data_IF_998090376126
#
_entry.id   IF_998090376126
#
_cell.length_a   1.000
_cell.length_b   1.000
_cell.length_c   1.000
_cell.angle_alpha   90.00
_cell.angle_beta   90.00
_cell.angle_gamma   90.00
#
_symmetry.space_group_name_H-M   'P 1'
#
loop_
_entity.id
_entity.type
_entity.pdbx_description
1 polymer ?
#
# COMPACT_ATOMS: atom_id res chain seq x y z
N UNK A 1 -2.88 12.98 23.44
CA UNK A 1 -2.66 11.62 22.85
C UNK A 1 -2.34 10.38 23.73
N UNK A 2 -3.10 9.64 23.21
CA UNK A 2 -3.34 8.13 24.17
C UNK A 2 -2.36 7.03 23.65
N UNK A 3 -2.28 5.97 24.39
CA UNK A 3 -2.15 5.02 24.21
C UNK A 3 -1.91 3.95 23.22
N UNK A 4 -3.14 4.29 22.50
CA UNK A 4 -3.46 3.62 20.92
C UNK A 4 -3.04 4.48 20.30
N UNK A 5 -1.91 5.49 19.84
CA UNK A 5 -1.52 5.89 18.84
C UNK A 5 -0.16 5.48 19.04
N UNK A 6 0.37 5.25 19.63
CA UNK A 6 1.65 4.27 19.99
C UNK A 6 1.68 3.00 18.95
N UNK A 7 0.37 2.27 19.29
CA UNK A 7 0.33 0.83 18.13
C UNK A 7 0.08 0.80 16.91
N UNK A 8 0.12 1.90 16.32
CA UNK A 8 0.16 2.31 14.66
C UNK A 8 1.36 2.78 14.32
N UNK A 9 2.39 3.07 14.73
CA UNK A 9 3.91 3.16 14.10
C UNK A 9 4.00 1.77 13.71
N UNK A 10 4.02 1.47 12.30
CA UNK A 10 4.26 0.17 11.98
C UNK A 10 5.98 0.36 11.79
N UNK A 11 6.64 -0.72 12.64
CA UNK A 11 7.85 -1.08 12.79
C UNK A 11 8.92 -1.60 11.93
N UNK A 12 8.47 -1.81 10.46
CA UNK A 12 8.01 -2.57 8.95
C UNK A 12 9.23 -1.62 8.21
N UNK A 13 9.71 -0.49 8.94
CA UNK A 13 10.17 0.34 8.10
C UNK A 13 11.77 1.19 8.32
N UNK A 14 12.10 -0.04 8.94
CA UNK A 14 14.19 -0.21 9.41
C UNK A 14 14.40 -1.20 8.75
N UNK A 15 14.07 -1.96 8.27
CA UNK A 15 14.82 -3.55 7.75
C UNK A 15 15.25 -3.43 6.26
N UNK A 16 16.10 -2.43 5.50
CA UNK A 16 16.56 -2.07 4.04
C UNK A 16 17.79 -1.59 4.65
N UNK A 17 18.39 -1.18 5.64
CA UNK A 17 19.61 -1.22 6.27
C UNK A 17 20.67 -1.48 7.06
N UNK A 18 21.42 -2.41 7.26
CA UNK A 18 22.36 -2.52 8.39
C UNK A 18 21.80 -3.76 9.03
N UNK A 19 22.73 -5.10 10.09
CA UNK A 19 21.97 -5.68 10.68
C UNK A 19 22.49 -4.88 11.84
N UNK A 20 21.81 -5.63 13.17
CA UNK A 20 21.97 -5.02 14.59
C UNK A 20 21.02 -4.47 14.91
N UNK A 21 19.78 -4.67 15.53
CA UNK A 21 18.68 -4.28 16.94
C UNK A 21 17.85 -5.52 16.87
N UNK A 22 18.84 -6.34 17.67
CA UNK A 22 17.86 -7.89 18.15
C UNK A 22 17.48 -7.29 19.89
N UNK A 23 18.61 -6.97 20.57
CA UNK A 23 18.89 -6.83 21.38
C UNK A 23 17.85 -5.92 22.72
N UNK A 24 17.77 -4.45 22.08
CA UNK A 24 17.05 -3.70 22.86
C UNK A 24 15.68 -3.66 23.56
N UNK A 25 14.35 -4.25 22.27
CA UNK A 25 13.34 -4.14 22.72
C UNK A 25 12.49 -5.21 23.43
N UNK A 26 13.40 -6.38 23.56
CA UNK A 26 12.90 -6.79 24.47
C UNK A 26 12.52 -6.80 26.19
N UNK A 27 13.61 -5.98 26.68
CA UNK A 27 13.51 -5.40 27.86
C UNK A 27 12.47 -4.20 27.93
N UNK A 28 12.29 -3.51 27.04
CA UNK A 28 11.39 -2.62 27.36
C UNK A 28 9.68 -2.97 27.43
N UNK A 29 9.37 -4.11 26.43
CA UNK A 29 8.65 -4.61 26.58
C UNK A 29 8.02 -5.25 27.71
N UNK A 30 8.88 -5.71 28.75
CA UNK A 30 9.08 -6.33 29.88
C UNK A 30 8.92 -5.25 31.14
N UNK A 31 9.40 -4.18 31.02
CA UNK A 31 8.95 -2.80 31.84
C UNK A 31 7.39 -2.08 31.45
N UNK A 32 7.32 -2.39 30.58
CA UNK A 32 5.90 -1.34 30.31
C UNK A 32 4.88 -2.21 30.86
N UNK A 33 5.02 -3.84 31.09
CA UNK A 33 4.11 -4.52 31.18
C UNK A 33 3.63 -4.56 32.70
N UNK A 34 4.47 -3.64 33.69
CA UNK A 34 4.18 -4.14 35.25
C UNK A 34 3.58 -2.96 35.63
N UNK A 35 2.85 -1.97 34.84
CA UNK A 35 2.87 -0.98 35.04
C UNK A 35 1.10 -0.55 34.92
N UNK A 36 0.76 -1.49 34.06
CA UNK A 36 -0.67 -1.49 33.56
C UNK A 36 -1.59 -2.54 34.23
N UNK A 37 -1.26 -3.10 35.83
CA UNK A 37 -1.56 -3.49 36.66
C UNK A 37 -2.58 -2.69 37.94
N UNK A 38 -2.38 -1.38 37.93
CA UNK A 38 -2.33 -0.53 39.01
C UNK A 38 -3.15 0.65 38.98
N UNK A 39 -4.05 0.77 37.83
CA UNK A 39 -4.96 1.88 37.98
C UNK A 39 -6.13 1.42 36.82
N UNK A 40 -7.21 1.10 37.54
CA UNK A 40 -8.78 1.49 36.98
C UNK A 40 -9.69 1.45 38.46
N UNK A 41 -10.13 2.46 38.54
CA UNK A 41 -11.54 2.58 39.46
C UNK A 41 -11.97 3.87 39.64
N UNK A 42 -13.13 4.02 39.28
CA UNK A 42 -14.05 5.35 39.23
C UNK A 42 -14.00 6.54 38.13
N UNK A 43 -15.16 7.32 37.88
CA UNK A 43 -16.26 7.21 38.36
C UNK A 43 -17.07 8.17 37.60
N UNK A 44 -18.61 7.99 36.81
CA UNK A 44 -19.44 8.83 36.48
C UNK A 44 -20.11 10.28 36.61
N UNK A 45 -20.70 10.70 35.26
CA UNK A 45 -22.00 11.29 34.90
C UNK A 45 -22.46 12.86 35.48
N UNK A 46 -23.18 13.53 34.61
CA UNK A 46 -23.36 14.70 35.37
C UNK A 46 -25.19 15.37 33.76
N UNK A 47 -25.78 15.79 33.72
CA UNK A 47 -27.25 16.38 32.87
C UNK A 47 -27.43 17.35 33.65
N UNK A 48 -28.42 17.43 32.24
CA UNK A 48 -29.77 18.60 32.25
C UNK A 48 -29.50 20.19 32.47
N UNK A 49 -30.31 21.07 31.94
CA UNK A 49 -31.47 20.62 31.03
C UNK A 49 -31.57 22.10 30.16
N UNK A 50 -32.76 22.86 29.08
CA UNK A 50 -33.08 22.96 28.03
C UNK A 50 -34.00 24.32 28.41
N UNK A 51 -33.97 25.91 28.09
CA UNK A 51 -35.60 26.18 27.66
C UNK A 51 -36.24 27.06 26.73
N UNK A 52 -37.77 26.72 26.59
CA UNK A 52 -38.38 26.91 25.39
C UNK A 52 -39.02 28.40 25.74
N UNK A 53 -39.58 28.93 24.42
CA UNK A 53 -40.03 29.85 23.91
C UNK A 53 -41.05 29.93 23.20
N UNK A 54 -42.46 30.04 22.96
CA UNK A 54 -43.30 30.04 21.55
C UNK A 54 -43.58 31.19 21.18
N UNK A 55 -43.77 31.15 19.76
CA UNK A 55 -43.95 32.21 19.00
C UNK A 55 -45.30 32.96 18.63
N UNK A 56 -44.68 34.57 18.35
CA UNK A 56 -45.99 34.86 17.06
C UNK A 56 -45.76 36.61 17.14
N UNK A 57 -45.63 36.51 15.45
CA UNK A 57 -46.28 37.77 15.06
C UNK A 57 -46.87 37.58 13.46
N UNK A 58 -47.82 38.51 13.84
CA UNK A 58 -48.46 38.59 12.54
C UNK A 58 -47.63 38.68 10.63
N UNK A 59 -48.52 37.26 10.02
CA UNK A 59 -48.45 37.14 9.12
C UNK A 59 -48.12 38.37 7.43
N UNK A 60 -47.23 38.43 7.03
CA UNK A 60 -47.47 39.34 5.76
C UNK A 60 -48.30 38.59 4.63
N UNK A 61 -48.77 38.80 3.39
CA UNK A 61 -49.31 38.17 2.92
C UNK A 61 -48.63 37.99 1.75
N UNK A 62 -47.56 38.01 1.55
CA UNK A 62 -46.47 37.05 0.54
C UNK A 62 -45.63 36.45 1.31
N UNK A 63 -45.68 36.19 2.85
CA UNK A 63 -45.41 34.89 3.81
C UNK A 63 -46.87 34.32 3.14
N UNK A 64 -47.75 34.35 3.86
CA UNK A 64 -48.76 33.13 3.75
C UNK A 64 -48.82 32.53 2.22
N UNK A 65 -48.19 33.28 1.26
CA UNK A 65 -48.49 32.86 -0.15
C UNK A 65 -47.55 31.96 -0.44
N UNK A 66 -46.45 31.95 0.30
CA UNK A 66 -45.02 31.37 -0.15
C UNK A 66 -45.07 30.01 0.89
N UNK A 67 -46.06 30.11 2.03
CA UNK A 67 -46.45 28.76 3.08
C UNK A 67 -47.47 27.87 2.00
N UNK A 68 -48.18 28.54 1.43
CA UNK A 68 -49.48 27.51 0.83
C UNK A 68 -48.40 27.36 -0.36
N UNK A 69 -47.79 27.73 -1.02
CA UNK A 69 -46.59 27.22 -2.30
C UNK A 69 -45.90 25.79 -1.78
N UNK A 70 -45.53 26.41 -0.91
CA UNK A 70 -44.25 25.27 -0.08
C UNK A 70 -45.14 24.11 0.25
N UNK A 71 -46.37 24.05 0.91
CA UNK A 71 -47.47 23.23 1.31
C UNK A 71 -47.66 22.54 0.29
N UNK A 72 -48.13 23.11 -0.77
CA UNK A 72 -48.36 22.60 -2.23
C UNK A 72 -47.17 21.64 -3.07
N UNK A 73 -46.11 22.47 -2.68
CA UNK A 73 -44.28 21.95 -2.94
C UNK A 73 -44.08 20.19 -2.12
N UNK A 74 -44.83 20.23 -0.81
CA UNK A 74 -44.59 19.12 -0.39
C UNK A 74 -45.97 17.63 -0.11
N UNK A 75 -46.65 18.56 -1.18
CA UNK A 75 -47.52 17.85 -1.77
C UNK A 75 -47.04 16.97 -2.70
N UNK A 76 -46.70 17.36 -3.77
CA UNK A 76 -46.40 17.15 -4.80
C UNK A 76 -45.04 16.20 -4.60
N UNK A 77 -43.80 16.32 -3.53
CA UNK A 77 -42.68 15.72 -3.06
C UNK A 77 -43.57 14.43 -2.60
N UNK A 78 -44.78 14.23 -1.46
CA UNK A 78 -45.02 12.86 -1.08
C UNK A 78 -45.73 12.04 -2.51
N UNK A 79 -45.88 13.00 -3.36
CA UNK A 79 -46.83 12.25 -4.72
C UNK A 79 -45.39 11.83 -5.84
N UNK A 80 -44.50 11.57 -5.20
CA UNK A 80 -42.83 11.31 -5.64
C UNK A 80 -42.95 12.19 -7.38
N UNK A 81 -43.90 13.25 -7.80
CA UNK A 81 -43.16 14.49 -8.40
C UNK A 81 -42.34 15.26 -8.33
N UNK A 82 -40.99 14.59 -7.94
CA UNK A 82 -40.10 15.71 -7.63
C UNK A 82 -39.81 17.01 -8.41
N UNK A 83 -39.65 17.06 -9.42
CA UNK A 83 -39.78 17.74 -11.04
C UNK A 83 -40.74 19.25 -10.34
N UNK A 84 -41.67 18.87 -10.27
CA UNK A 84 -43.24 19.71 -9.39
C UNK A 84 -42.79 20.14 -8.26
N UNK A 85 -42.50 19.54 -7.43
CA UNK A 85 -41.73 20.04 -6.04
C UNK A 85 -41.03 21.00 -6.24
N UNK A 86 -39.48 20.72 -6.47
CA UNK A 86 -38.73 21.87 -7.06
C UNK A 86 -39.00 22.83 -7.61
N UNK A 87 -40.02 23.48 -8.68
CA UNK A 87 -40.70 24.08 -8.81
C UNK A 87 -41.75 25.07 -7.74
N UNK A 88 -42.22 24.14 -7.63
CA UNK A 88 -42.91 24.86 -6.71
C UNK A 88 -42.29 25.39 -5.34
N UNK A 89 -41.29 24.79 -4.80
CA UNK A 89 -40.60 25.05 -3.78
C UNK A 89 -39.50 26.35 -4.31
N UNK A 90 -39.39 26.64 -5.66
CA UNK A 90 -38.77 27.64 -6.11
C UNK A 90 -39.78 29.00 -6.02
N UNK A 91 -40.93 28.85 -6.50
CA UNK A 91 -41.73 29.57 -6.24
C UNK A 91 -42.10 29.83 -5.07
N UNK A 92 -42.22 29.36 -4.14
CA UNK A 92 -42.13 29.64 -2.40
C UNK A 92 -41.00 30.21 -2.18
N UNK A 93 -39.99 29.73 -2.78
CA UNK A 93 -38.87 31.22 -2.23
C UNK A 93 -38.64 32.41 -3.18
N UNK A 94 -39.32 32.50 -4.09
CA UNK A 94 -39.47 33.79 -4.98
C UNK A 94 -40.60 34.66 -3.76
N UNK A 95 -41.49 33.96 -3.19
CA UNK A 95 -42.69 35.00 -2.81
C UNK A 95 -42.40 35.19 -1.26
N UNK A 96 -41.47 34.56 -0.87
CA UNK A 96 -40.66 34.69 0.84
C UNK A 96 -40.18 36.04 1.10
N UNK A 97 -40.65 36.88 1.87
CA UNK A 97 -40.13 37.98 2.24
C UNK A 97 -38.30 37.47 2.68
N UNK A 98 -38.01 38.43 2.43
CA UNK A 98 -36.00 37.92 2.82
C UNK A 98 -35.69 38.04 4.27
N UNK A 99 -36.50 38.85 5.08
CA UNK A 99 -36.13 38.85 7.00
C UNK A 99 -36.98 37.06 7.25
N UNK A 100 -37.81 36.48 6.42
CA UNK A 100 -38.07 35.14 7.13
C UNK A 100 -37.38 34.30 6.60
N UNK A 101 -35.70 34.60 7.59
CA UNK A 101 -34.61 33.25 7.16
C UNK A 101 -34.89 32.04 7.00
N UNK A 102 -35.78 31.61 8.32
CA UNK A 102 -36.15 30.41 8.67
C UNK A 102 -37.16 29.99 7.49
N UNK A 103 -38.13 30.28 7.00
CA UNK A 103 -38.75 29.80 6.25
C UNK A 103 -37.97 29.57 4.90
N UNK A 104 -37.41 30.61 4.40
CA UNK A 104 -36.62 30.58 3.41
C UNK A 104 -35.48 28.93 3.42
N UNK A 105 -34.43 28.82 4.69
CA UNK A 105 -33.82 27.68 4.74
C UNK A 105 -35.15 26.37 4.28
N UNK A 106 -36.17 26.36 5.35
CA UNK A 106 -37.02 25.12 5.07
C UNK A 106 -37.60 25.34 3.55
N UNK A 107 -37.54 25.98 2.71
CA UNK A 107 -37.57 25.80 1.34
C UNK A 107 -36.44 25.68 0.61
N UNK A 108 -35.46 25.96 0.71
CA UNK A 108 -34.66 25.27 0.28
C UNK A 108 -33.81 24.14 0.79
N UNK A 109 -34.36 23.72 1.59
CA UNK A 109 -33.93 22.25 2.17
C UNK A 109 -35.01 21.51 1.44
N UNK A 110 -36.03 22.06 1.55
CA UNK A 110 -37.08 21.06 0.92
C UNK A 110 -37.05 20.82 -0.75
N UNK A 111 -36.50 21.75 -1.41
CA UNK A 111 -36.02 21.60 -2.91
C UNK A 111 -34.46 20.83 -3.31
N UNK A 112 -33.65 21.29 -2.20
CA UNK A 112 -32.41 20.25 -1.83
C UNK A 112 -33.27 18.51 -1.90
N UNK A 113 -34.09 18.49 -1.19
CA UNK A 113 -34.56 17.04 -1.03
C UNK A 113 -35.20 16.45 -2.32
N UNK A 114 -35.52 17.54 -2.94
CA UNK A 114 -36.47 17.38 -4.37
C UNK A 114 -35.28 16.81 -5.53
N UNK A 115 -34.44 18.12 -5.44
CA UNK A 115 -33.02 17.73 -6.27
C UNK A 115 -32.57 16.07 -5.82
N UNK A 116 -32.07 16.17 -4.74
CA UNK A 116 -31.61 14.47 -4.08
C UNK A 116 -32.56 13.39 -4.86
N UNK A 117 -33.92 13.00 -4.74
CA UNK A 117 -34.71 12.26 -5.58
C UNK A 117 -34.48 12.53 -6.83
N UNK A 118 -34.16 13.44 -7.59
CA UNK A 118 -33.70 13.30 -8.98
C UNK A 118 -32.45 13.08 -9.20
N UNK A 119 -32.15 12.89 -8.10
CA UNK A 119 -30.14 12.20 -8.79
C UNK A 119 -29.02 13.50 -9.43
N UNK A 120 -29.57 14.49 -8.61
CA UNK A 120 -28.83 15.62 -8.98
C UNK A 120 -28.41 16.32 -7.76
N UNK A 121 -27.03 15.66 -6.71
CA UNK A 121 -26.62 15.97 -5.96
C UNK A 121 -25.95 17.79 -5.37
N UNK A 122 -25.60 18.47 -7.12
CA UNK A 122 -24.69 19.20 -6.75
C UNK A 122 -26.02 20.66 -6.53
N UNK A 123 -27.01 20.62 -7.21
CA UNK A 123 -28.00 21.58 -6.75
C UNK A 123 -28.57 21.36 -6.00
N UNK A 124 -28.59 19.88 -4.61
CA UNK A 124 -28.65 19.67 -3.21
C UNK A 124 -27.67 20.33 -2.41
N UNK A 125 -26.52 20.45 -2.94
CA UNK A 125 -25.81 20.90 -2.27
C UNK A 125 -25.47 22.61 -2.32
N UNK A 126 -25.82 23.41 -3.45
CA UNK A 126 -26.29 24.42 -3.32
C UNK A 126 -27.08 24.65 -2.51
N UNK A 127 -28.55 24.62 -2.20
CA UNK A 127 -29.80 24.37 -2.18
C UNK A 127 -29.35 24.29 -0.41
N UNK A 128 -28.41 23.77 -0.05
CA UNK A 128 -28.26 22.86 1.79
C UNK A 128 -27.69 23.88 2.18
N UNK A 129 -26.46 24.42 1.00
CA UNK A 129 -25.26 25.12 1.64
C UNK A 129 -26.38 26.96 2.40
N UNK A 130 -27.24 27.54 1.11
CA UNK A 130 -28.17 28.69 1.28
C UNK A 130 -29.23 28.39 2.52
N UNK A 131 -29.57 27.01 2.82
CA UNK A 131 -30.02 26.85 3.83
C UNK A 131 -29.05 27.22 4.97
N UNK A 132 -27.91 26.56 5.01
CA UNK A 132 -27.12 26.89 6.43
C UNK A 132 -26.84 28.12 6.22
N UNK A 133 -26.30 29.17 5.23
CA UNK A 133 -26.28 30.34 5.53
C UNK A 133 -27.50 31.16 6.04
N UNK A 134 -28.39 30.78 6.18
CA UNK A 134 -29.55 31.08 7.03
C UNK A 134 -30.11 30.96 8.24
N UNK A 135 -29.73 29.53 8.53
CA UNK A 135 -29.93 29.11 9.90
C UNK A 135 -28.79 27.81 9.95
N UNK A 136 -27.81 28.37 11.01
CA UNK A 136 -26.64 27.24 10.79
C UNK A 136 -26.52 26.03 11.56
N UNK A 137 -27.97 25.88 12.58
CA UNK A 137 -28.19 25.06 13.17
C UNK A 137 -29.16 23.96 12.51
N UNK A 138 -29.49 24.19 11.16
CA UNK A 138 -30.77 23.93 10.51
C UNK A 138 -29.92 22.08 10.49
N UNK A 139 -30.46 21.18 10.85
CA UNK A 139 -30.00 19.62 11.07
C UNK A 139 -29.84 19.13 10.11
N UNK A 140 -31.55 19.49 9.39
CA UNK A 140 -31.42 18.33 7.98
C UNK A 140 -31.03 19.16 6.81
N UNK A 141 -30.34 20.26 7.02
CA UNK A 141 -29.81 21.18 5.71
C UNK A 141 -28.08 20.04 5.62
N UNK A 142 -27.44 19.94 7.34
CA UNK A 142 -26.01 19.98 7.22
C UNK A 142 -26.31 18.45 7.07
N UNK A 143 -26.91 17.58 7.34
CA UNK A 143 -27.22 16.11 7.04
C UNK A 143 -27.28 15.49 5.47
N UNK A 144 -28.16 16.36 4.77
CA UNK A 144 -28.65 16.63 3.41
C UNK A 144 -27.56 16.91 2.77
N UNK A 145 -26.58 17.85 3.14
CA UNK A 145 -25.26 18.12 2.35
C UNK A 145 -24.18 16.75 2.15
N UNK A 146 -23.81 16.49 3.88
CA UNK A 146 -22.95 15.52 3.93
C UNK A 146 -23.29 14.00 3.16
N UNK A 147 -24.30 14.43 2.73
CA UNK A 147 -25.05 12.55 2.41
C UNK A 147 -24.78 13.19 0.60
N UNK A 148 -24.95 14.13 0.01
CA UNK A 148 -24.44 14.49 -1.20
C UNK A 148 -22.79 14.88 -2.00
N UNK A 149 -22.42 15.03 -0.61
CA UNK A 149 -20.84 14.73 -0.91
C UNK A 149 -20.45 13.77 -1.01
N UNK A 150 -21.07 12.75 -0.04
CA UNK A 150 -20.93 11.34 -0.59
C UNK A 150 -21.39 10.63 -1.53
N UNK A 151 -22.31 11.41 -2.36
CA UNK A 151 -22.30 10.59 -3.65
C UNK A 151 -21.83 11.20 -4.51
N UNK A 152 -20.85 12.39 -4.52
CA UNK A 152 -19.91 13.31 -5.39
C UNK A 152 -19.05 12.67 -4.97
N UNK A 153 -18.38 11.41 -4.19
CA UNK A 153 -17.08 11.60 -3.93
C UNK A 153 -16.16 12.44 -3.39
N UNK A 154 -16.81 13.08 -2.47
CA UNK A 154 -16.08 14.24 -1.22
C UNK A 154 -16.20 13.94 0.30
N UNK A 155 -15.67 12.92 0.33
CA UNK A 155 -15.67 12.50 1.14
C UNK A 155 -15.16 13.69 2.75
N UNK A 156 -13.98 14.28 3.00
CA UNK A 156 -13.81 15.35 3.26
C UNK A 156 -14.46 16.21 3.89
N UNK A 157 -15.87 16.51 2.94
CA UNK A 157 -16.65 17.93 3.23
C UNK A 157 -18.04 17.11 3.93
N UNK A 158 -17.93 15.86 3.51
CA UNK A 158 -19.17 15.00 4.20
C UNK A 158 -18.82 14.75 5.54
N UNK A 159 -17.15 14.41 6.19
CA UNK A 159 -16.83 14.12 7.48
C UNK A 159 -17.04 15.58 8.21
N UNK A 160 -17.13 16.66 7.64
CA UNK A 160 -16.94 18.15 8.56
C UNK A 160 -18.53 18.23 8.54
N UNK A 161 -19.64 17.91 7.48
CA UNK A 161 -20.69 17.80 7.98
C UNK A 161 -21.58 17.18 9.00
N UNK A 162 -21.10 15.80 8.61
CA UNK A 162 -21.47 14.72 9.63
C UNK A 162 -20.66 14.73 10.65
N UNK A 163 -19.37 15.10 11.04
CA UNK A 163 -18.72 15.80 12.36
C UNK A 163 -19.68 16.91 12.87
N UNK A 164 -19.85 18.02 12.41
CA UNK A 164 -20.81 18.89 12.90
C UNK A 164 -22.50 18.31 13.18
N UNK A 165 -22.90 17.47 12.70
CA UNK A 165 -24.08 16.59 13.01
C UNK A 165 -24.33 16.07 14.64
N UNK A 166 -23.21 15.06 14.93
CA UNK A 166 -22.93 14.71 16.00
C UNK A 166 -22.74 15.68 17.02
N UNK A 167 -22.44 16.81 16.60
CA UNK A 167 -21.87 18.17 17.64
C UNK A 167 -23.56 18.07 17.97
N UNK A 168 -24.18 18.42 17.22
CA UNK A 168 -25.41 19.06 17.28
C UNK A 168 -26.77 17.88 18.08
N UNK A 169 -26.13 16.72 18.22
CA UNK A 169 -27.01 15.86 18.31
C UNK A 169 -26.04 14.54 18.63
N UNK A 170 -25.80 14.36 19.65
CA UNK A 170 -24.58 13.23 20.45
C UNK A 170 -25.58 11.84 20.30
N UNK A 171 -26.64 12.34 20.41
CA UNK A 171 -27.76 10.56 20.32
C UNK A 171 -28.04 10.44 18.79
N UNK A 172 -27.14 10.49 18.11
CA UNK A 172 -27.23 10.33 16.63
C UNK A 172 -27.57 9.44 16.00
N UNK A 173 -28.52 9.04 15.29
CA UNK A 173 -28.75 7.94 14.15
C UNK A 173 -28.28 6.92 13.90
N UNK A 174 -28.45 5.28 14.06
CA UNK A 174 -27.45 4.91 13.54
C UNK A 174 -27.05 4.74 11.94
N UNK A 175 -27.69 5.93 11.11
CA UNK A 175 -27.80 5.88 10.17
C UNK A 175 -26.44 7.09 9.64
N UNK A 176 -26.70 8.02 10.48
CA UNK A 176 -25.61 8.82 10.56
C UNK A 176 -24.12 8.00 10.65
N UNK A 177 -24.00 6.96 11.97
CA UNK A 177 -23.17 6.41 12.14
C UNK A 177 -22.39 5.54 10.69
N UNK A 178 -23.44 4.95 10.02
CA UNK A 178 -23.38 4.49 8.55
C UNK A 178 -22.65 5.34 7.98
N UNK A 179 -23.34 6.69 7.61
CA UNK A 179 -23.24 7.98 6.52
C UNK A 179 -21.38 7.98 6.67
N UNK A 180 -20.57 7.95 8.60
CA UNK A 180 -19.36 8.01 8.49
C UNK A 180 -18.57 6.83 8.19
N UNK A 181 -18.98 5.68 8.99
CA UNK A 181 -18.29 4.78 7.77
C UNK A 181 -18.07 4.50 6.90
N UNK A 182 -18.94 5.09 5.93
CA UNK A 182 -19.01 5.37 4.32
C UNK A 182 -17.98 6.46 3.96
N UNK A 183 -18.13 7.56 4.64
CA UNK A 183 -16.85 8.55 4.59
C UNK A 183 -15.46 8.45 4.55
N UNK A 184 -15.03 7.50 5.83
CA UNK A 184 -14.37 7.29 6.52
C UNK A 184 -13.42 6.40 4.96
N UNK A 185 -14.21 5.36 4.95
CA UNK A 185 -13.51 4.31 3.85
C UNK A 185 -13.25 5.17 2.77
N UNK A 186 -14.08 6.18 2.12
CA UNK A 186 -13.85 6.34 0.72
C UNK A 186 -12.41 7.64 1.00
N UNK A 187 -12.40 7.76 2.19
CA UNK A 187 -10.98 8.98 2.63
C UNK A 187 -10.22 8.18 2.35
N UNK A 188 -10.27 6.86 2.83
CA UNK A 188 -9.28 5.66 2.98
C UNK A 188 -8.74 5.73 1.61
N UNK A 189 -9.62 5.25 0.27
CA UNK A 189 -9.64 4.50 -0.67
C UNK A 189 -8.82 6.06 -1.63
N UNK A 190 -9.37 7.21 -1.31
CA UNK A 190 -9.00 8.53 -2.20
C UNK A 190 -7.42 8.76 -1.79
N UNK A 191 -6.95 8.60 -0.53
CA UNK A 191 -5.41 8.63 0.37
C UNK A 191 -4.94 7.74 -0.69
N UNK A 192 -5.79 6.06 -0.49
CA UNK A 192 -4.39 5.31 -1.07
C UNK A 192 -4.26 5.45 -2.59
N UNK A 193 -5.38 6.13 -3.54
CA UNK A 193 -5.21 6.10 -4.77
C UNK A 193 -3.78 7.54 -4.91
N UNK A 194 -4.05 8.32 -4.32
CA UNK A 194 -3.50 9.59 -4.12
C UNK A 194 -1.92 9.02 -3.95
N UNK A 195 -1.76 8.06 -2.43
CA UNK A 195 -0.46 7.51 -2.29
C UNK A 195 0.30 6.02 -3.39
N UNK A 196 -0.60 6.01 -4.03
CA UNK A 196 -0.03 5.60 -5.42
C UNK A 196 0.25 6.20 -6.41
N UNK A 197 -0.01 7.48 -6.73
CA UNK A 197 0.32 7.83 -7.70
C UNK A 197 1.33 8.85 -7.49
N UNK A 198 1.17 9.80 -5.91
CA UNK A 198 2.34 10.29 -5.45
C UNK A 198 3.67 9.91 -4.71
N UNK A 199 3.80 8.49 -4.47
CA UNK A 199 4.86 7.72 -3.93
C UNK A 199 5.85 7.89 -5.02
N UNK A 200 6.68 9.10 -4.85
CA UNK A 200 8.16 9.42 -5.84
C UNK A 200 8.66 7.78 -5.81
N UNK A 201 9.13 6.73 -6.92
CA UNK A 201 9.68 6.14 -6.86
C UNK A 201 10.70 5.93 -6.08
N UNK A 202 10.52 4.99 -4.85
CA UNK A 202 12.20 4.88 -4.02
C UNK A 202 12.96 4.63 -4.99
N UNK A 203 14.34 5.41 -4.95
CA UNK A 203 15.25 5.06 -5.44
C UNK A 203 15.76 4.15 -5.55
N UNK A 204 16.33 3.14 -6.55
CA UNK A 204 16.81 2.14 -6.28
C UNK A 204 18.12 2.35 -5.83
N UNK A 205 18.19 1.71 -4.74
CA UNK A 205 19.61 1.75 -3.70
C UNK A 205 20.73 0.85 -4.66
N UNK A 206 21.92 1.75 -4.90
CA UNK A 206 23.29 0.81 -5.62
C UNK A 206 23.71 -0.39 -4.35
N UNK A 207 23.11 -0.56 -3.38
CA UNK A 207 23.77 -1.35 -2.72
C UNK A 207 23.11 -2.49 -2.30
N UNK A 208 21.68 -2.43 -3.34
CA UNK A 208 21.21 -3.75 -3.42
C UNK A 208 21.29 -4.25 -5.01
N UNK A 209 21.59 -3.06 -5.95
CA UNK A 209 22.38 -3.31 -7.42
C UNK A 209 23.32 -4.18 -7.02
N UNK A 210 24.66 -3.84 -6.46
CA UNK A 210 25.63 -4.31 -6.20
C UNK A 210 25.91 -5.27 -5.50
N UNK A 211 24.89 -6.04 -4.60
CA UNK A 211 24.94 -6.68 -3.93
C UNK A 211 24.41 -8.01 -4.80
N UNK A 212 23.11 -7.56 -5.82
CA UNK A 212 23.03 -8.42 -7.00
C UNK A 212 24.08 -9.11 -7.65
N UNK A 213 25.02 -8.04 -8.16
CA UNK A 213 26.04 -8.13 -9.51
C UNK A 213 27.08 -8.93 -8.66
N UNK A 214 27.31 -8.86 -7.01
CA UNK A 214 28.44 -10.08 -6.82
C UNK A 214 27.76 -11.07 -6.02
N UNK A 215 26.75 -11.18 -5.50
CA UNK A 215 26.44 -12.60 -5.09
C UNK A 215 25.96 -13.91 -6.28
N UNK A 216 25.18 -13.14 -7.44
CA UNK A 216 24.41 -13.86 -8.03
C UNK A 216 25.69 -14.90 -9.31
N UNK A 217 25.83 -16.15 -9.60
CA UNK A 217 27.15 -15.99 -10.29
C UNK A 217 26.96 -16.79 -11.48
N UNK A 218 25.55 -17.37 -11.64
CA UNK A 218 24.89 -18.45 -12.34
C UNK A 218 23.38 -17.60 -13.19
N UNK A 219 23.08 -15.91 -13.14
CA UNK A 219 22.18 -15.22 -13.38
C UNK A 219 22.73 -14.99 -14.77
N UNK A 220 21.96 -15.47 -15.50
CA UNK A 220 21.99 -15.38 -17.11
C UNK A 220 22.04 -13.11 -17.59
N UNK A 221 21.38 -12.90 -16.97
CA UNK A 221 21.30 -10.61 -17.03
C UNK A 221 23.00 -10.41 -16.44
N UNK A 222 23.14 -11.34 -15.64
CA UNK A 222 24.97 -10.68 -14.89
C UNK A 222 25.72 -10.96 -16.10
N UNK A 223 25.74 -12.10 -16.16
CA UNK A 223 26.60 -12.48 -17.67
C UNK A 223 26.70 -11.34 -18.78
N UNK A 224 25.66 -10.92 -19.33
CA UNK A 224 25.26 -10.06 -20.59
C UNK A 224 25.65 -8.33 -19.84
N UNK A 225 25.49 -8.67 -18.49
CA UNK A 225 26.10 -7.72 -17.97
C UNK A 225 27.19 -6.90 -17.63
N UNK A 226 28.39 -8.26 -17.89
CA UNK A 226 29.86 -8.57 -17.93
C UNK A 226 30.47 -7.51 -18.83
N UNK A 227 29.73 -7.76 -20.21
CA UNK A 227 30.46 -7.54 -21.78
C UNK A 227 30.07 -6.13 -22.44
N UNK A 228 30.78 -5.70 -22.36
CA UNK A 228 30.58 -4.21 -23.09
C UNK A 228 29.87 -4.79 -24.35
N UNK A 229 28.71 -4.51 -24.76
CA UNK A 229 28.04 -4.69 -26.52
C UNK A 229 28.14 -2.91 -26.66
N UNK A 230 28.38 -2.95 -28.42
CA UNK A 230 27.65 -2.17 -29.04
C UNK A 230 26.56 -2.32 -29.37
N UNK A 231 25.54 -3.28 -29.31
CA UNK A 231 24.10 -3.34 -29.98
C UNK A 231 23.11 -1.76 -29.08
N UNK A 232 23.06 -1.51 -29.71
CA UNK A 232 21.83 -0.35 -29.46
C UNK A 232 20.18 -1.04 -29.28
N UNK A 233 20.31 -2.04 -28.69
CA UNK A 233 19.18 -2.24 -28.48
C UNK A 233 18.62 -1.79 -27.31
N UNK A 234 17.13 -1.73 -26.72
CA UNK A 234 16.66 -1.42 -25.59
C UNK A 234 16.92 -2.13 -24.11
N UNK A 235 17.27 -3.47 -24.29
CA UNK A 235 18.14 -4.32 -23.78
C UNK A 235 19.26 -3.83 -23.14
N UNK A 236 20.10 -3.50 -24.24
CA UNK A 236 21.47 -3.15 -23.96
C UNK A 236 21.56 -1.57 -23.77
N UNK A 237 20.82 -1.13 -23.81
CA UNK A 237 20.71 0.14 -23.03
C UNK A 237 20.43 0.33 -21.67
N UNK A 238 19.29 -0.14 -21.50
CA UNK A 238 19.06 -0.94 -20.28
C UNK A 238 20.32 -1.59 -19.22
N UNK A 239 21.35 -2.32 -19.63
CA UNK A 239 22.16 -2.85 -18.90
C UNK A 239 23.34 -1.69 -18.63
N UNK A 240 23.40 -0.75 -19.69
CA UNK A 240 24.62 0.46 -19.52
C UNK A 240 23.77 1.31 -18.70
N UNK A 241 22.87 1.70 -18.81
CA UNK A 241 22.54 2.42 -17.35
C UNK A 241 22.68 1.98 -16.13
N UNK A 242 22.51 0.36 -15.90
CA UNK A 242 22.68 -0.20 -14.83
C UNK A 242 24.45 -0.17 -14.23
N UNK A 243 25.26 0.01 -15.72
CA UNK A 243 26.62 0.18 -15.37
C UNK A 243 26.94 1.44 -15.08
N UNK A 244 26.05 2.70 -15.44
CA UNK A 244 25.98 3.97 -15.37
C UNK A 244 25.61 4.60 -13.77
N UNK A 245 24.65 3.75 -13.11
CA UNK A 245 24.30 4.00 -11.78
C UNK A 245 22.49 4.52 -12.25
N UNK A 246 22.03 4.86 -13.67
CA UNK A 246 20.73 5.29 -14.26
C UNK A 246 19.53 4.67 -13.79
N UNK A 247 19.46 3.92 -12.25
CA UNK A 247 18.47 2.41 -12.49
C UNK A 247 17.16 3.15 -12.58
N UNK A 248 16.95 4.27 -13.02
CA UNK A 248 15.30 5.15 -12.77
C UNK A 248 15.16 4.61 -14.46
N UNK A 249 15.82 4.75 -15.44
CA UNK A 249 15.99 4.44 -17.08
C UNK A 249 15.55 2.85 -17.39
N UNK A 250 15.50 1.73 -16.46
CA UNK A 250 16.01 0.36 -16.81
C UNK A 250 14.60 -0.20 -16.66
N UNK A 251 13.53 0.17 -16.38
CA UNK A 251 12.49 -0.23 -15.93
C UNK A 251 11.97 -0.02 -17.87
N UNK A 252 11.90 1.74 -18.14
CA UNK A 252 10.95 2.44 -18.75
C UNK A 252 12.02 1.62 -20.70
N UNK A 253 13.49 1.33 -20.89
CA UNK A 253 14.21 0.94 -21.51
C UNK A 253 13.57 -0.34 -21.99
N UNK A 254 13.99 -1.57 -20.69
CA UNK A 254 13.10 -2.87 -20.91
C UNK A 254 11.82 -2.88 -21.40
N UNK A 255 10.74 -2.15 -20.74
CA UNK A 255 9.49 -1.83 -21.19
C UNK A 255 9.61 -1.58 -23.06
N UNK A 256 10.22 -0.67 -23.72
CA UNK A 256 10.63 -0.54 -25.00
C UNK A 256 11.09 -1.88 -25.72
N UNK A 257 11.92 -2.88 -24.82
CA UNK A 257 12.52 -3.59 -25.49
C UNK A 257 11.09 -4.96 -25.98
N UNK A 258 10.58 -5.05 -24.74
CA UNK A 258 9.21 -5.65 -24.78
C UNK A 258 8.03 -5.24 -26.14
N UNK A 259 7.43 -3.75 -26.07
CA UNK A 259 7.40 -3.28 -27.28
C UNK A 259 7.83 -3.89 -28.99
N UNK A 260 9.12 -3.57 -28.69
CA UNK A 260 10.00 -4.11 -30.12
C UNK A 260 9.85 -5.26 -30.60
N UNK A 261 9.97 -6.19 -29.44
CA UNK A 261 9.72 -7.69 -29.61
C UNK A 261 8.38 -8.12 -29.92
N UNK A 262 7.66 -7.97 -29.46
CA UNK A 262 5.89 -7.89 -29.31
C UNK A 262 5.75 -7.50 -31.09
N UNK A 263 6.32 -6.41 -31.53
CA UNK A 263 5.64 -5.98 -32.93
C UNK A 263 6.48 -6.48 -34.35
N UNK A 264 7.28 -7.21 -33.92
CA UNK A 264 7.64 -8.38 -35.06
C UNK A 264 7.61 -9.71 -35.08
N UNK A 265 6.22 -10.34 -35.26
CA UNK A 265 6.30 -11.61 -34.72
C UNK A 265 7.45 -12.48 -34.97
N UNK A 266 8.06 -12.58 -36.30
CA UNK A 266 9.27 -13.12 -37.09
C UNK A 266 10.39 -13.14 -36.26
N UNK A 267 10.61 -12.33 -35.14
CA UNK A 267 11.70 -11.72 -34.27
C UNK A 267 11.41 -12.25 -33.14
N UNK A 268 10.19 -12.91 -32.21
CA UNK A 268 9.73 -13.10 -30.83
C UNK A 268 10.41 -14.25 -30.20
N UNK A 269 11.32 -13.81 -29.34
CA UNK A 269 11.91 -14.46 -28.94
C UNK A 269 11.99 -14.01 -27.21
N UNK A 270 10.94 -15.57 -27.11
CA UNK A 270 10.09 -15.86 -25.78
C UNK A 270 11.28 -15.67 -24.76
N UNK A 271 12.21 -16.68 -24.51
CA UNK A 271 13.40 -16.38 -23.84
C UNK A 271 13.93 -14.98 -23.58
N UNK A 272 13.93 -14.08 -24.42
CA UNK A 272 14.13 -12.51 -24.21
C UNK A 272 13.02 -11.90 -23.64
N UNK A 273 12.00 -12.04 -23.93
CA UNK A 273 10.76 -11.52 -23.11
C UNK A 273 11.11 -11.92 -21.45
N UNK A 274 10.83 -13.43 -21.19
CA UNK A 274 11.35 -13.91 -20.12
C UNK A 274 12.62 -13.01 -19.05
N UNK A 275 14.01 -12.86 -19.83
CA UNK A 275 14.73 -12.09 -19.30
C UNK A 275 14.06 -10.99 -18.87
N UNK A 276 13.81 -10.33 -19.52
CA UNK A 276 13.25 -8.33 -19.23
C UNK A 276 12.01 -8.58 -18.52
N UNK A 277 11.00 -9.90 -18.52
CA UNK A 277 10.23 -9.59 -17.14
C UNK A 277 10.91 -9.43 -15.83
N UNK A 278 11.64 -10.97 -15.81
CA UNK A 278 12.76 -11.08 -14.83
C UNK A 278 13.60 -9.67 -14.44
N UNK A 279 13.95 -9.48 -15.20
CA UNK A 279 14.16 -7.82 -14.94
C UNK A 279 14.36 -6.84 -14.35
N UNK A 280 12.84 -6.60 -14.93
CA UNK A 280 12.24 -5.66 -14.34
C UNK A 280 11.25 -6.31 -12.79
N UNK A 281 10.93 -7.39 -13.01
CA UNK A 281 10.55 -8.02 -11.85
C UNK A 281 11.73 -7.37 -10.58
N UNK A 282 12.73 -7.95 -10.89
CA UNK A 282 13.74 -7.53 -9.83
C UNK A 282 14.15 -6.13 -9.56
N UNK A 283 13.81 -5.10 -10.63
CA UNK A 283 14.31 -3.69 -9.92
C UNK A 283 13.24 -3.19 -9.47
N UNK A 284 11.51 -4.10 -9.66
CA UNK A 284 10.60 -3.51 -9.35
C UNK A 284 10.26 -3.72 -7.12
N UNK A 285 11.13 -5.16 -7.09
CA UNK A 285 11.32 -5.50 -5.95
C UNK A 285 12.11 -4.42 -5.38
N UNK A 286 13.31 -4.12 -5.87
CA UNK A 286 14.87 -3.13 -5.32
C UNK A 286 13.52 -1.76 -5.25
N UNK A 287 12.68 -1.22 -5.64
CA UNK A 287 12.05 -0.31 -5.52
C UNK A 287 10.92 -0.25 -4.56
N UNK A 288 10.90 -1.79 -3.67
CA UNK A 288 9.77 -1.92 -2.77
C UNK A 288 8.11 -1.58 -3.49
N UNK A 289 8.35 -1.81 -4.89
CA UNK A 289 6.77 -1.61 -5.61
C UNK A 289 6.15 -3.14 -5.56
N UNK A 290 4.91 -3.30 -4.61
CA UNK A 290 5.41 -5.01 -4.39
C UNK A 290 3.69 -5.38 -5.76
N UNK A 291 3.25 -3.99 -6.31
CA UNK A 291 2.04 -3.97 -7.38
C UNK A 291 2.82 -4.13 -8.65
N UNK A 292 3.75 -3.80 -8.98
CA UNK A 292 4.54 -3.91 -10.01
C UNK A 292 5.52 -5.09 -10.21
N UNK A 293 5.47 -5.00 -8.91
CA UNK A 293 6.31 -6.89 -9.03
C UNK A 293 5.44 -7.65 -9.25
N UNK A 294 4.25 -8.01 -8.55
CA UNK A 294 3.35 -8.84 -9.00
C UNK A 294 2.86 -9.10 -10.40
N UNK A 295 2.29 -8.06 -10.65
CA UNK A 295 2.55 -7.88 -12.11
C UNK A 295 3.09 -7.96 -13.30
N UNK A 296 4.47 -8.36 -13.33
CA UNK A 296 5.39 -8.76 -13.74
C UNK A 296 5.54 -10.15 -13.73
N UNK A 297 5.42 -10.43 -12.86
CA UNK A 297 5.79 -11.75 -11.91
C UNK A 297 4.22 -12.79 -12.96
N UNK A 298 3.64 -12.58 -13.12
CA UNK A 298 2.00 -12.93 -13.42
C UNK A 298 2.12 -13.24 -15.03
N UNK A 299 3.07 -11.50 -15.74
CA UNK A 299 3.31 -11.45 -17.02
C UNK A 299 3.95 -12.68 -17.73
N UNK A 300 5.31 -13.08 -16.85
CA UNK A 300 6.57 -14.28 -16.77
C UNK A 300 5.23 -15.26 -17.01
N UNK A 301 4.83 -15.93 -16.21
CA UNK A 301 4.36 -16.39 -15.94
C UNK A 301 3.08 -16.87 -16.93
N UNK A 302 2.67 -16.44 -17.48
CA UNK A 302 1.81 -15.84 -18.74
C UNK A 302 2.71 -16.53 -20.25
N UNK A 303 3.88 -16.14 -20.09
CA UNK A 303 4.66 -16.02 -21.36
C UNK A 303 5.67 -17.81 -21.22
N UNK A 304 5.58 -18.14 -19.88
CA UNK A 304 6.02 -19.00 -19.47
C UNK A 304 5.66 -20.40 -19.99
N UNK A 305 3.81 -20.15 -19.76
CA UNK A 305 3.00 -21.25 -20.10
C UNK A 305 2.86 -21.22 -21.51
N UNK A 306 3.33 -20.47 -22.82
CA UNK A 306 3.16 -21.13 -24.29
C UNK A 306 4.73 -21.19 -24.44
N UNK A 307 5.59 -21.57 -23.61
CA UNK A 307 6.69 -22.09 -24.60
C UNK A 307 6.07 -23.94 -24.31
N UNK A 308 7.00 -24.05 -25.67
CA UNK A 308 7.15 -25.92 -25.55
C UNK A 308 7.92 -26.47 -24.62
N UNK A 309 8.12 -28.04 -24.57
CA UNK A 309 8.61 -28.52 -23.64
C UNK A 309 10.31 -28.87 -24.25
N UNK A 310 10.67 -28.38 -25.17
CA UNK A 310 12.00 -28.12 -25.52
C UNK A 310 12.60 -27.04 -24.99
N UNK A 311 11.66 -25.74 -25.34
CA UNK A 311 12.31 -24.30 -25.13
C UNK A 311 11.97 -24.42 -23.21
N UNK A 312 11.55 -25.00 -22.41
CA UNK A 312 11.21 -24.91 -21.22
C UNK A 312 12.97 -26.35 -20.73
N UNK A 313 12.97 -27.06 -21.41
CA UNK A 313 14.27 -27.91 -21.23
C UNK A 313 15.89 -26.84 -21.29
N UNK A 314 15.74 -25.91 -21.88
CA UNK A 314 16.85 -24.81 -22.13
C UNK A 314 17.58 -24.69 -20.96
N UNK A 315 18.63 -24.60 -20.46
CA UNK A 315 19.16 -23.94 -19.54
C UNK A 315 19.31 -22.78 -19.06
N UNK A 316 19.15 -21.99 -19.90
CA UNK A 316 18.64 -20.40 -19.54
C UNK A 316 17.30 -20.22 -19.38
N UNK A 317 16.12 -21.24 -20.17
CA UNK A 317 15.25 -20.91 -19.28
C UNK A 317 14.70 -21.27 -18.17
N UNK A 318 15.32 -23.16 -17.64
CA UNK A 318 15.44 -23.12 -16.77
C UNK A 318 16.10 -22.22 -15.50
N UNK A 319 17.05 -21.74 -15.99
CA UNK A 319 17.91 -20.33 -14.98
C UNK A 319 16.33 -19.47 -14.69
N UNK A 320 15.87 -18.62 -15.72
CA UNK A 320 14.77 -17.77 -15.47
C UNK A 320 13.36 -18.48 -14.56
N UNK A 321 13.54 -19.81 -14.66
CA UNK A 321 11.72 -20.36 -14.06
C UNK A 321 12.36 -20.56 -12.86
N UNK A 322 13.54 -20.77 -12.24
CA UNK A 322 14.06 -20.68 -10.65
C UNK A 322 14.07 -19.16 -10.33
N UNK A 323 14.16 -18.19 -11.24
CA UNK A 323 14.91 -16.94 -10.31
C UNK A 323 13.68 -16.25 -10.30
N UNK A 324 12.21 -16.82 -11.56
CA UNK A 324 11.04 -16.74 -11.21
C UNK A 324 10.17 -16.68 -9.61
N UNK A 325 10.66 -18.61 -8.99
CA UNK A 325 10.17 -18.67 -7.69
C UNK A 325 10.27 -18.26 -6.82
N UNK A 326 11.91 -17.99 -6.53
CA UNK A 326 12.81 -16.98 -5.82
C UNK A 326 12.09 -15.65 -5.56
N UNK A 327 11.73 -14.99 -6.88
CA UNK A 327 11.27 -13.60 -6.94
C UNK A 327 9.98 -13.60 -6.29
N UNK A 328 8.70 -14.71 -6.68
CA UNK A 328 7.69 -15.37 -6.37
C UNK A 328 7.61 -15.37 -4.82
N UNK A 329 8.67 -16.07 -4.06
CA UNK A 329 9.00 -15.88 -2.62
C UNK A 329 9.10 -14.83 -1.75
N UNK A 330 9.99 -13.76 -2.43
CA UNK A 330 10.33 -12.44 -2.21
C UNK A 330 8.92 -11.72 -1.89
N UNK A 331 8.19 -11.70 -2.80
CA UNK A 331 6.68 -11.46 -3.13
C UNK A 331 5.99 -11.36 -2.26
N UNK A 332 5.70 -12.72 -2.12
CA UNK A 332 4.73 -13.74 -1.12
C UNK A 332 5.16 -13.54 0.21
N UNK A 333 6.49 -13.22 0.92
CA UNK A 333 7.02 -12.80 2.16
C UNK A 333 6.77 -11.45 2.22
N UNK A 334 6.55 -10.45 0.96
CA UNK A 334 6.48 -8.92 1.71
C UNK A 334 4.70 -8.40 1.85
N UNK A 335 4.02 -9.59 1.32
CA UNK A 335 2.53 -9.43 1.22
C UNK A 335 2.19 -10.55 2.20
N UNK A 336 2.64 -11.23 2.88
CA UNK A 336 2.29 -12.22 4.10
C UNK A 336 1.49 -13.37 3.48
N UNK A 337 2.24 -13.57 2.53
CA UNK A 337 0.72 -14.56 1.98
C UNK A 337 1.40 -15.89 0.87
N UNK A 338 0.13 -16.50 0.96
CA UNK A 338 1.03 -18.11 0.12
C UNK A 338 1.72 -19.02 1.01
N UNK A 339 2.14 -19.98 0.63
CA UNK A 339 3.20 -21.10 1.32
C UNK A 339 4.61 -20.25 0.37
N UNK A 340 5.45 -20.32 1.14
CA UNK A 340 6.74 -19.26 0.37
C UNK A 340 7.66 -20.78 0.36
N UNK A 341 7.91 -22.20 1.56
CA UNK A 341 8.56 -23.23 0.91
C UNK A 341 8.49 -23.63 0.07
N UNK A 342 6.95 -24.32 -0.92
CA UNK A 342 6.96 -24.26 -2.03
C UNK A 342 7.63 -24.03 -3.45
N UNK A 343 7.54 -22.90 -3.09
CA UNK A 343 8.53 -21.96 -4.38
C UNK A 343 10.07 -22.04 -4.06
N UNK A 344 10.87 -22.53 -3.11
CA UNK A 344 12.17 -22.74 -3.22
C UNK A 344 12.16 -24.58 -3.24
N UNK A 345 11.02 -25.31 -3.02
CA UNK A 345 11.48 -26.37 -3.93
C UNK A 345 10.94 -26.37 -5.13
N UNK A 346 10.20 -26.09 -5.80
CA UNK A 346 9.95 -25.72 -7.07
C UNK A 346 11.24 -24.97 -7.94
N UNK A 347 11.79 -24.22 -7.37
CA UNK A 347 13.10 -23.91 -8.01
C UNK A 347 14.01 -24.78 -7.89
N UNK A 348 14.18 -24.96 -6.78
CA UNK A 348 15.34 -27.02 -6.87
C UNK A 348 14.87 -27.84 -7.67
N UNK A 349 13.52 -28.01 -7.96
CA UNK A 349 13.10 -29.18 -8.74
C UNK A 349 13.43 -28.88 -9.95
N UNK A 350 13.37 -27.46 -10.40
CA UNK A 350 14.12 -27.03 -12.05
C UNK A 350 15.23 -27.26 -12.54
N UNK A 351 16.27 -26.49 -11.28
CA UNK A 351 17.72 -26.95 -11.40
C UNK A 351 18.19 -26.91 -10.27
N UNK A 352 18.31 -28.24 -9.95
CA UNK A 352 19.31 -28.52 -8.73
C UNK A 352 21.30 -28.02 -8.44
N UNK A 353 21.39 -27.48 -9.71
CA UNK A 353 22.86 -27.65 -9.99
C UNK A 353 22.24 -26.04 -9.62
N UNK A 354 22.15 -25.13 -9.61
CA UNK A 354 22.21 -23.97 -9.66
C UNK A 354 22.46 -22.63 -8.34
N UNK A 355 23.54 -22.75 -7.94
CA UNK A 355 23.68 -22.14 -6.61
C UNK A 355 22.85 -21.08 -6.41
N UNK A 356 22.80 -19.82 -7.04
CA UNK A 356 21.99 -19.01 -6.74
C UNK A 356 20.70 -19.33 -6.53
N UNK A 357 20.01 -20.37 -6.83
CA UNK A 357 18.67 -20.70 -5.99
C UNK A 357 18.69 -20.78 -4.72
N UNK A 358 19.87 -21.97 -4.05
CA UNK A 358 20.12 -21.93 -2.55
C UNK A 358 20.44 -20.51 -1.77
N UNK A 359 21.23 -19.86 -2.78
CA UNK A 359 21.15 -18.66 -2.17
C UNK A 359 20.48 -17.24 -1.38
N UNK A 360 19.78 -17.39 -3.33
CA UNK A 360 18.61 -16.78 -3.23
C UNK A 360 17.33 -17.29 -1.56
N UNK A 361 16.87 -18.30 -1.76
CA UNK A 361 16.28 -18.81 -0.71
C UNK A 361 16.72 -18.44 0.76
N UNK A 362 18.03 -18.65 1.09
CA UNK A 362 19.00 -18.57 2.38
C UNK A 362 19.05 -16.71 2.73
N UNK A 363 18.90 -16.00 1.70
CA UNK A 363 18.91 -14.33 2.27
C UNK A 363 17.37 -14.35 2.23
N UNK A 364 16.51 -14.57 1.51
CA UNK A 364 15.07 -14.57 1.91
C UNK A 364 14.46 -14.97 3.47
N UNK A 365 14.80 -15.84 3.98
CA UNK A 365 14.65 -16.73 5.16
C UNK A 365 15.33 -16.47 6.16
N UNK A 366 16.34 -15.84 5.90
CA UNK A 366 17.06 -15.11 7.24
C UNK A 366 16.31 -13.89 6.92
N UNK A 367 15.67 -12.59 6.01
CA UNK A 367 15.55 -12.17 6.42
C UNK A 367 14.01 -12.08 6.93
N UNK A 368 13.73 -13.19 6.83
CA UNK A 368 11.68 -13.43 7.27
C UNK A 368 12.07 -14.38 8.78
N UNK A 369 13.28 -14.15 9.32
CA UNK A 369 13.41 -15.00 10.89
C UNK A 369 13.56 -16.42 10.58
N UNK A 370 13.82 -17.12 9.54
CA UNK A 370 13.60 -18.37 9.53
C UNK A 370 14.98 -19.28 9.15
N UNK A 371 16.05 -18.73 10.62
CA UNK A 371 16.91 -18.80 10.57
C UNK A 371 17.93 -20.24 10.19
N UNK A 372 17.51 -21.46 10.65
CA UNK A 372 17.64 -22.59 10.63
C UNK A 372 17.39 -23.35 9.46
N UNK A 373 16.38 -22.55 8.37
CA UNK A 373 16.42 -23.31 7.09
C UNK A 373 16.90 -22.57 6.43
N UNK A 374 17.10 -21.31 6.71
CA UNK A 374 18.45 -20.28 5.93
C UNK A 374 19.37 -21.58 5.65
N UNK A 375 20.31 -21.88 6.86
CA UNK A 375 21.41 -22.53 7.30
C UNK A 375 21.59 -23.87 6.24
N UNK A 376 20.34 -24.33 6.74
CA UNK A 376 20.65 -25.37 5.90
C UNK A 376 20.32 -25.55 4.49
N UNK A 377 19.83 -24.42 3.57
CA UNK A 377 20.33 -23.99 2.29
C UNK A 377 21.43 -23.49 2.31
N UNK A 378 22.24 -22.97 2.78
CA UNK A 378 23.68 -22.70 2.81
C UNK A 378 24.52 -23.78 3.08
N UNK A 379 23.76 -25.18 4.04
CA UNK A 379 24.82 -26.18 3.90
C UNK A 379 24.90 -27.19 2.17
N UNK A 380 23.25 -26.83 1.90
CA UNK A 380 23.45 -27.50 0.75
C UNK A 380 23.92 -26.98 -0.35
N UNK A 381 24.01 -25.75 -0.38
CA UNK A 381 24.79 -24.31 -1.17
C UNK A 381 26.54 -24.80 -1.20
N UNK A 382 26.93 -25.05 -0.23
CA UNK A 382 28.20 -25.19 0.26
C UNK A 382 28.58 -27.31 -0.11
N UNK A 383 27.72 -27.60 -0.50
CA UNK A 383 28.07 -29.26 -1.19
C UNK A 383 27.85 -28.90 -2.53
N UNK A 384 27.68 -28.07 -3.21
CA UNK A 384 27.37 -28.04 -4.53
C UNK A 384 28.69 -27.11 -4.91
N UNK A 385 28.85 -26.12 -4.53
CA UNK A 385 30.05 -25.30 -4.61
C UNK A 385 31.15 -24.53 -3.02
N UNK A 386 31.86 -25.43 -2.43
CA UNK A 386 33.05 -25.17 -1.43
C UNK A 386 33.38 -24.15 -1.47
N UNK A 387 33.93 -23.78 -2.69
CA UNK A 387 34.53 -22.27 -2.71
C UNK A 387 33.99 -21.27 -2.99
N UNK A 388 32.37 -21.21 -2.58
CA UNK A 388 31.85 -20.16 -2.98
C UNK A 388 31.81 -18.92 -1.97
N UNK A 389 32.46 -17.52 -2.61
CA UNK A 389 32.74 -16.49 -1.85
C UNK A 389 32.18 -16.28 -0.45
N UNK A 390 30.51 -16.10 -0.96
CA UNK A 390 29.20 -15.94 0.01
C UNK A 390 29.40 -16.67 0.99
N UNK A 391 29.47 -18.31 1.15
CA UNK A 391 28.40 -19.10 2.08
C UNK A 391 29.05 -19.08 3.31
N UNK A 392 30.29 -18.89 3.41
CA UNK A 392 30.94 -19.24 5.19
C UNK A 392 30.51 -17.97 6.03
N UNK A 393 30.27 -16.70 4.99
CA UNK A 393 30.03 -15.25 5.71
C UNK A 393 28.64 -15.39 6.55
N UNK A 394 27.56 -15.67 5.32
CA UNK A 394 26.83 -15.78 5.61
C UNK A 394 25.87 -16.95 6.48
N UNK A 395 26.72 -18.43 6.47
CA UNK A 395 26.23 -19.04 7.01
C UNK A 395 26.90 -18.39 9.15
N UNK A 396 27.85 -18.13 8.87
CA UNK A 396 28.14 -17.79 10.19
C UNK A 396 27.15 -16.42 11.01
N UNK A 397 26.50 -15.90 10.21
CA UNK A 397 25.92 -14.77 10.26
C UNK A 397 24.46 -15.40 11.08
N UNK A 398 24.09 -16.51 10.03
CA UNK A 398 22.71 -16.98 10.67
C UNK A 398 23.09 -17.89 11.74
N UNK A 399 23.92 -18.33 12.00
CA UNK A 399 24.11 -18.95 13.06
C UNK A 399 24.06 -17.92 14.15
N UNK A 400 24.87 -17.12 14.28
CA UNK A 400 25.38 -16.18 14.98
C UNK A 400 23.74 -15.79 15.71
N UNK A 401 22.92 -14.99 14.84
CA UNK A 401 21.56 -14.46 15.24
C UNK A 401 20.53 -15.81 15.87
N UNK A 402 20.76 -17.34 15.12
CA UNK A 402 19.65 -18.41 16.03
C UNK A 402 20.51 -18.24 17.21
N UNK A 403 22.08 -18.18 17.43
CA UNK A 403 22.53 -18.63 18.76
C UNK A 403 21.81 -17.31 19.66
N UNK A 404 22.24 -16.23 19.30
CA UNK A 404 21.64 -14.86 20.17
C UNK A 404 20.13 -15.05 20.39
N UNK A 405 19.10 -15.20 19.16
CA UNK A 405 17.66 -15.43 19.54
C UNK A 405 17.37 -16.56 20.59
N UNK A 406 18.26 -17.63 20.96
CA UNK A 406 18.05 -18.61 21.94
C UNK A 406 18.11 -18.39 23.34
N UNK A 407 19.43 -17.14 23.01
CA UNK A 407 20.07 -16.99 24.46
C UNK A 407 21.44 -16.99 24.47
N UNK A 408 22.13 -18.05 23.89
CA UNK A 408 23.69 -18.20 24.08
C UNK A 408 24.42 -17.36 23.65
N UNK A 409 24.07 -16.19 24.07
CA UNK A 409 25.54 -15.23 23.75
C UNK A 409 26.93 -15.36 23.81
N UNK A 410 27.51 -16.50 24.48
CA UNK A 410 28.48 -16.88 24.34
C UNK A 410 28.88 -17.26 23.25
N UNK A 411 28.14 -18.74 23.10
CA UNK A 411 28.32 -18.73 21.11
C UNK A 411 28.32 -17.84 20.21
N UNK A 412 27.07 -16.85 20.38
CA UNK A 412 27.08 -15.90 19.37
C UNK A 412 28.33 -14.83 19.31
N UNK A 413 29.00 -14.43 20.47
CA UNK A 413 30.50 -13.40 20.49
C UNK A 413 31.54 -14.57 19.92
N UNK A 414 31.68 -15.58 19.89
CA UNK A 414 32.31 -17.28 19.10
C UNK A 414 32.12 -16.80 17.36
N UNK A 415 30.75 -16.97 17.24
CA UNK A 415 30.40 -16.57 15.78
C UNK A 415 30.96 -15.65 14.97
N UNK A 416 30.64 -14.10 15.56
CA UNK A 416 30.85 -12.76 15.60
C UNK A 416 32.10 -12.61 15.12
N UNK A 417 33.54 -13.23 16.13
CA UNK A 417 34.90 -13.33 16.23
C UNK A 417 35.01 -14.20 14.69
N UNK A 418 33.95 -14.95 14.28
CA UNK A 418 34.49 -16.03 12.98
C UNK A 418 34.09 -15.55 11.87
N UNK A 419 33.19 -14.72 11.87
CA UNK A 419 32.34 -13.25 11.14
C UNK A 419 34.03 -12.34 10.59
N UNK A 420 34.57 -12.08 11.71
CA UNK A 420 35.36 -10.80 11.42
C UNK A 420 36.68 -11.81 11.04
N UNK A 421 37.18 -12.71 11.32
CA UNK A 421 38.33 -13.34 10.96
C UNK A 421 38.19 -13.60 9.44
N UNK A 422 36.92 -13.84 9.06
CA UNK A 422 36.45 -14.31 7.94
C UNK A 422 36.54 -13.13 6.67
N UNK A 423 36.46 -12.17 7.36
CA UNK A 423 36.32 -10.99 6.81
C UNK A 423 37.91 -10.04 6.62
N UNK A 424 38.57 -10.16 7.37
CA UNK A 424 40.34 -10.19 7.68
C UNK A 424 41.22 -10.99 7.12
N UNK A 425 40.73 -12.20 6.67
CA UNK A 425 41.55 -13.16 5.79
C UNK A 425 41.24 -12.60 4.06
N UNK A 426 39.95 -12.03 3.91
CA UNK A 426 39.76 -11.84 2.45
C UNK A 426 40.08 -10.60 2.33
N UNK A 427 41.69 -10.06 1.94
CA UNK A 427 42.39 -8.64 2.39
C UNK A 427 41.82 -8.02 0.93
N UNK A 428 40.73 -8.51 0.10
CA UNK A 428 40.60 -7.77 -0.48
C UNK A 428 38.53 -7.95 -0.60
N UNK A 429 38.46 -7.66 0.66
CA UNK A 429 36.87 -8.48 1.27
C UNK A 429 35.99 -7.46 0.27
N UNK A 430 35.10 -8.00 -0.61
CA UNK A 430 34.04 -7.44 -1.60
C UNK A 430 33.49 -5.95 -0.79
N UNK A 431 33.46 -4.66 -1.44
CA UNK A 431 32.64 -4.15 -0.24
C UNK A 431 31.45 -5.00 0.33
N UNK A 432 30.35 -6.14 -0.77
CA UNK A 432 29.24 -6.34 -0.48
C UNK A 432 29.82 -7.13 0.74
N UNK A 433 30.47 -7.96 0.99
CA UNK A 433 30.53 -8.70 2.51
C UNK A 433 30.84 -8.04 3.68
N UNK A 434 30.75 -6.47 4.00
CA UNK A 434 30.43 -5.78 4.86
C UNK A 434 29.05 -5.34 5.05
N UNK A 435 28.20 -5.07 3.71
CA UNK A 435 27.01 -4.94 3.44
C UNK A 435 26.22 -6.06 4.00
N UNK A 436 26.46 -7.53 3.55
CA UNK A 436 26.07 -8.96 4.58
C UNK A 436 26.44 -8.65 5.64
N UNK A 437 26.82 -8.16 5.77
CA UNK A 437 27.34 -8.62 7.51
C UNK A 437 27.03 -7.87 8.90
N UNK A 438 26.50 -6.66 7.98
CA UNK A 438 25.90 -5.31 8.74
C UNK A 438 27.14 -4.67 9.69
N UNK A 439 28.59 -4.86 9.13
CA UNK A 439 29.58 -4.45 9.44
C UNK A 439 30.38 -2.79 8.67
#
# INVERSE_FOLDING_TARGET
MTEKEWSSIRWSKWIVVGGACIASSAAIWWYMRKQSRNAVSGSKSGVRPTASVAPCPMLFPGMQSSQEIKDKGNEYFKQCSYRKAAEAFTEAINLCPPEYKNHLAVCYQNRAAAYDRMGDPEQSIIDCTKALELDPLYFKAVVRRAKAYLSLSKPEQALDDLTYAFVMNPDASESLKMDVDSAVALAAANLVEHVKNTRESIPVRDELVLLWRSSYVNDPILHDLKEESLSVSPYHQALEAIRQRHYEEVIPLVENDLVVQQSDPNQLNITNILRDYILQARFALMKENVLSLKERLAAFDSMWNTLNEDSRREMINKRFRSMYHILLAAWKILEHCGDIESEFHHAVEIDQTNVDIYLGAALLLSENGQLQEAIDYLDQLNKIDPAHHLVKHMKANCTMALKASVGDVGGAMACMTKVDQLLQMNRNADPILYLITGR
#
